data_IF_470390464249
#
_entry.id   IF_470390464249
#
_cell.length_a   1.000
_cell.length_b   1.000
_cell.length_c   1.000
_cell.angle_alpha   90.00
_cell.angle_beta   90.00
_cell.angle_gamma   90.00
#
_symmetry.space_group_name_H-M   'P 1'
#
loop_
_entity.id
_entity.type
_entity.pdbx_description
1 polymer ?
#
# COMPACT_ATOMS: atom_id res chain seq x y z
N UNK A 1 47.40 15.68 8.03
CA UNK A 1 46.57 16.49 6.70
C UNK A 1 45.29 15.77 6.60
N UNK A 2 44.03 16.53 6.81
CA UNK A 2 42.43 16.29 6.89
C UNK A 2 41.82 16.62 5.90
N UNK A 3 41.22 15.70 5.00
CA UNK A 3 40.68 15.64 3.73
C UNK A 3 39.61 16.87 4.10
N UNK A 4 39.10 17.41 3.44
CA UNK A 4 37.62 18.47 3.59
C UNK A 4 36.53 17.42 3.08
N UNK A 5 35.72 17.26 3.89
CA UNK A 5 34.22 16.55 3.23
C UNK A 5 33.27 17.84 2.49
N UNK A 6 34.13 17.89 1.62
CA UNK A 6 33.24 19.22 0.57
C UNK A 6 32.10 19.56 -0.53
N UNK A 7 31.50 17.85 -0.65
CA UNK A 7 30.32 17.95 -1.19
C UNK A 7 29.34 17.44 -1.10
N UNK A 8 28.76 16.83 -0.05
CA UNK A 8 27.57 16.45 0.73
C UNK A 8 26.34 17.26 0.84
N UNK A 9 25.60 17.93 0.00
CA UNK A 9 24.84 18.08 0.39
C UNK A 9 23.38 17.84 0.93
N UNK A 10 23.03 17.62 1.98
CA UNK A 10 21.84 16.99 3.01
C UNK A 10 21.00 18.44 2.16
N UNK A 11 19.48 17.26 2.50
CA UNK A 11 18.36 18.04 1.52
C UNK A 11 17.07 17.06 2.46
N UNK A 12 16.37 18.11 3.09
CA UNK A 12 15.30 17.47 4.15
C UNK A 12 14.12 18.61 3.60
N UNK A 13 13.60 17.62 3.05
CA UNK A 13 12.16 18.23 2.59
C UNK A 13 10.75 17.99 3.59
N UNK A 14 10.73 19.30 4.02
CA UNK A 14 8.96 18.75 4.48
C UNK A 14 8.09 18.97 3.92
N UNK A 15 7.53 17.77 4.18
CA UNK A 15 5.57 17.81 3.05
C UNK A 15 4.89 18.66 3.28
N UNK A 16 4.98 18.89 4.96
CA UNK A 16 3.62 20.03 5.39
C UNK A 16 4.25 21.59 5.37
N UNK A 17 5.03 21.91 4.59
CA UNK A 17 5.98 23.06 4.31
C UNK A 17 6.27 23.21 2.92
N UNK A 18 6.37 22.81 1.73
CA UNK A 18 7.15 22.92 1.23
C UNK A 18 7.55 24.28 0.33
N UNK A 19 8.84 24.58 0.11
CA UNK A 19 9.41 25.73 -0.37
C UNK A 19 8.63 25.94 -1.92
N UNK A 20 8.21 27.39 -2.18
CA UNK A 20 7.72 27.71 -3.06
C UNK A 20 8.47 27.50 -4.78
N UNK A 21 7.65 27.36 -5.34
CA UNK A 21 8.41 27.24 -6.59
C UNK A 21 9.27 28.45 -6.85
N UNK A 22 10.48 27.77 -7.55
CA UNK A 22 11.15 29.32 -8.07
C UNK A 22 10.57 29.35 -9.78
N UNK A 23 10.99 30.54 -10.50
CA UNK A 23 9.93 31.24 -11.30
C UNK A 23 10.51 30.12 -12.71
N UNK A 24 11.55 29.33 -12.63
CA UNK A 24 12.42 28.76 -13.58
C UNK A 24 11.67 27.18 -13.39
N UNK A 25 11.30 27.02 -12.27
CA UNK A 25 9.98 25.78 -12.43
C UNK A 25 8.61 25.91 -12.80
N UNK A 26 8.29 26.79 -12.10
CA UNK A 26 6.91 27.38 -12.68
C UNK A 26 7.30 27.35 -14.25
N UNK A 27 7.77 27.94 -15.43
CA UNK A 27 7.95 28.26 -16.12
C UNK A 27 8.22 26.82 -17.15
N UNK A 28 9.14 25.94 -16.41
CA UNK A 28 9.40 24.38 -16.84
C UNK A 28 7.81 24.28 -16.94
N UNK A 29 6.85 23.78 -15.91
CA UNK A 29 5.32 23.61 -15.46
C UNK A 29 4.26 24.19 -16.62
N UNK A 30 4.38 25.11 -16.64
CA UNK A 30 3.17 25.65 -17.74
C UNK A 30 3.88 25.37 -19.03
N UNK A 31 4.76 25.11 -19.83
CA UNK A 31 5.67 24.62 -20.79
C UNK A 31 5.07 22.92 -21.06
N UNK A 32 5.25 22.66 -20.10
CA UNK A 32 5.18 21.19 -19.70
C UNK A 32 3.07 20.82 -19.94
N UNK A 33 2.47 21.92 -19.92
CA UNK A 33 1.21 21.98 -19.63
C UNK A 33 0.92 22.17 -20.75
N UNK A 34 1.56 23.29 -21.52
CA UNK A 34 1.03 23.11 -22.75
C UNK A 34 0.99 22.52 -23.67
N UNK A 35 2.19 21.47 -23.62
CA UNK A 35 2.11 20.45 -24.47
C UNK A 35 1.30 19.36 -24.99
N UNK A 36 1.05 19.07 -25.69
CA UNK A 36 -0.05 17.88 -26.44
C UNK A 36 0.08 16.98 -25.88
N UNK A 37 -0.65 15.61 -25.38
CA UNK A 37 -0.28 14.45 -24.99
C UNK A 37 0.16 13.79 -26.27
N UNK A 38 0.16 13.94 -27.31
CA UNK A 38 0.46 13.39 -28.74
C UNK A 38 2.04 13.56 -28.81
N UNK A 39 2.44 14.62 -28.00
CA UNK A 39 3.89 14.50 -27.85
C UNK A 39 5.01 13.44 -26.08
N UNK A 40 3.77 13.20 -26.15
CA UNK A 40 4.12 12.08 -24.82
C UNK A 40 5.04 10.87 -24.99
N UNK A 41 6.50 10.89 -25.05
CA UNK A 41 7.07 9.88 -25.61
C UNK A 41 7.00 8.51 -24.68
N UNK A 42 6.66 7.62 -24.82
CA UNK A 42 6.34 5.82 -24.43
C UNK A 42 7.56 5.30 -24.66
N UNK A 43 8.61 5.21 -24.92
CA UNK A 43 9.75 4.52 -25.81
C UNK A 43 9.99 3.97 -24.22
N UNK A 44 10.34 4.63 -23.41
CA UNK A 44 10.60 3.74 -22.05
C UNK A 44 9.95 3.20 -21.15
N UNK A 45 8.56 3.49 -21.34
CA UNK A 45 7.52 2.91 -20.36
C UNK A 45 6.21 3.05 -21.29
N UNK A 46 5.57 1.62 -21.99
CA UNK A 46 4.76 1.50 -22.45
C UNK A 46 3.37 1.61 -22.02
N UNK A 47 2.04 2.01 -22.43
CA UNK A 47 0.59 2.95 -21.90
C UNK A 47 0.48 1.92 -21.48
N UNK A 48 -0.58 1.98 -20.49
CA UNK A 48 -1.26 1.13 -19.90
C UNK A 48 -2.59 0.69 -20.41
N UNK A 49 -3.04 -0.43 -20.79
CA UNK A 49 -3.97 -0.17 -21.38
C UNK A 49 -5.26 -0.57 -20.52
N UNK A 50 -6.71 -0.58 -20.91
CA UNK A 50 -7.55 -1.40 -20.70
C UNK A 50 -7.60 -2.52 -20.11
N UNK A 51 -6.81 -3.79 -20.72
CA UNK A 51 -7.03 -5.05 -20.50
C UNK A 51 -6.38 -4.67 -19.73
N UNK A 52 -4.80 -3.90 -18.85
CA UNK A 52 -3.81 -4.31 -18.21
C UNK A 52 -4.80 -3.89 -17.07
N UNK A 53 -5.79 -2.85 -16.97
CA UNK A 53 -6.66 -2.16 -15.16
C UNK A 53 -7.53 -3.17 -15.44
N UNK A 54 -8.06 -3.76 -16.20
CA UNK A 54 -9.94 -4.95 -15.79
C UNK A 54 -9.21 -5.81 -15.21
N UNK A 55 -7.88 -6.36 -15.14
CA UNK A 55 -6.74 -7.37 -14.35
C UNK A 55 -5.77 -6.94 -12.94
N UNK A 56 -6.43 -5.53 -13.19
CA UNK A 56 -5.04 -5.19 -11.97
C UNK A 56 -5.88 -4.99 -10.65
N UNK A 57 -5.15 -5.75 -9.95
CA UNK A 57 -5.43 -6.82 -8.66
C UNK A 57 -5.04 -5.70 -6.99
N UNK A 58 -6.05 -4.75 -6.86
CA UNK A 58 -5.76 -4.31 -5.58
C UNK A 58 -5.58 -4.73 -4.67
N UNK A 59 -4.53 -4.82 -3.80
CA UNK A 59 -3.79 -5.03 -2.57
C UNK A 59 -3.41 -6.37 -2.39
N UNK A 60 -2.89 -6.73 -3.56
CA UNK A 60 -2.65 -7.93 -4.04
C UNK A 60 -1.37 -7.97 -2.81
N UNK A 61 -0.19 -7.40 -2.33
CA UNK A 61 0.68 -7.32 -1.24
C UNK A 61 0.05 -6.91 -0.25
N UNK A 62 -0.85 -6.53 0.06
CA UNK A 62 -1.40 -5.70 1.49
C UNK A 62 -1.93 -6.71 2.50
N UNK A 63 -0.93 -7.20 3.22
CA UNK A 63 -1.02 -7.74 4.62
C UNK A 63 -1.56 -6.85 5.28
N UNK A 64 -2.37 -7.28 6.10
CA UNK A 64 -2.87 -7.18 7.79
C UNK A 64 -2.02 -7.10 8.85
N UNK A 65 -1.73 -6.11 9.20
CA UNK A 65 -0.84 -5.97 10.40
C UNK A 65 -1.57 -6.79 11.47
N UNK A 66 -0.81 -7.90 12.16
CA UNK A 66 -0.89 -8.99 13.52
C UNK A 66 -1.02 -8.25 14.81
N UNK A 67 -1.86 -8.05 15.31
CA UNK A 67 -1.24 -7.41 16.97
C UNK A 67 -1.17 -8.90 17.50
N UNK A 68 -0.58 -9.14 18.79
CA UNK A 68 -0.43 -10.04 19.35
C UNK A 68 -0.64 -9.44 20.56
N UNK A 69 -2.11 -10.81 20.76
CA UNK A 69 -2.84 -10.43 22.45
C UNK A 69 -3.15 -11.61 23.12
N UNK A 70 -3.43 -11.43 24.15
CA UNK A 70 -3.83 -12.46 24.74
C UNK A 70 -5.17 -13.13 25.26
N UNK A 71 -5.50 -14.22 24.54
CA UNK A 71 -7.05 -14.76 24.58
C UNK A 71 -6.59 -16.06 25.17
N UNK A 72 -8.37 -16.35 26.10
CA UNK A 72 -8.40 -17.76 26.62
C UNK A 72 -9.33 -18.07 25.59
N UNK A 73 -8.79 -19.62 25.25
CA UNK A 73 -9.92 -20.44 23.80
C UNK A 73 -10.18 -21.42 24.82
N UNK A 74 -11.16 -22.47 24.67
CA UNK A 74 -11.67 -23.59 25.12
C UNK A 74 -10.85 -24.60 24.80
N UNK A 75 -10.43 -25.35 25.73
CA UNK A 75 -9.17 -26.55 25.73
C UNK A 75 -9.94 -27.46 24.37
N UNK A 76 -10.93 -27.94 24.02
CA UNK A 76 -11.59 -28.41 23.04
C UNK A 76 -11.19 -27.55 21.47
N UNK A 77 -11.44 -27.18 21.33
CA UNK A 77 -11.40 -25.61 20.37
C UNK A 77 -10.19 -25.70 20.07
N UNK A 78 -9.05 -25.21 20.98
CA UNK A 78 -7.89 -25.09 20.86
C UNK A 78 -7.23 -26.51 20.76
N UNK A 79 -7.52 -28.09 20.84
CA UNK A 79 -7.21 -29.12 20.56
C UNK A 79 -7.68 -29.39 18.96
N UNK A 80 -8.92 -29.08 18.65
CA UNK A 80 -9.25 -29.13 17.42
C UNK A 80 -7.86 -28.51 16.55
N UNK A 81 -8.22 -26.90 16.85
CA UNK A 81 -7.44 -26.56 16.23
C UNK A 81 -6.13 -26.76 15.56
N UNK A 82 -5.75 -27.37 16.56
CA UNK A 82 -4.48 -28.00 16.28
C UNK A 82 -4.06 -29.89 15.90
N UNK A 83 -5.32 -30.50 16.20
CA UNK A 83 -5.54 -31.76 14.99
C UNK A 83 -5.63 -31.62 13.97
N UNK A 84 -6.01 -30.61 13.24
CA UNK A 84 -5.24 -29.93 11.73
C UNK A 84 -4.05 -29.53 11.29
N UNK A 85 -2.88 -30.14 12.50
CA UNK A 85 -1.57 -29.35 12.10
C UNK A 85 -0.72 -28.36 12.13
N UNK A 86 0.38 -28.07 11.68
CA UNK A 86 1.08 -27.35 11.71
C UNK A 86 0.24 -26.15 10.73
N UNK A 87 0.47 -24.61 11.58
CA UNK A 87 -0.17 -23.41 11.56
C UNK A 87 -1.53 -22.95 11.96
N UNK A 88 -1.79 -23.47 12.85
CA UNK A 88 -3.44 -23.49 14.00
C UNK A 88 -3.52 -21.68 13.93
N UNK A 89 -2.47 -20.86 14.02
CA UNK A 89 -2.58 -19.80 14.76
C UNK A 89 -3.24 -18.72 13.29
N UNK A 90 -2.58 -19.35 12.13
CA UNK A 90 -3.15 -18.40 11.04
C UNK A 90 -4.25 -19.11 10.41
N UNK A 91 -5.03 -20.20 10.85
CA UNK A 91 -6.03 -20.96 10.36
C UNK A 91 -7.18 -20.67 11.18
N UNK A 92 -7.02 -20.43 13.07
CA UNK A 92 -7.95 -19.03 13.94
C UNK A 92 -7.70 -17.78 13.17
N UNK A 93 -6.83 -17.17 12.60
CA UNK A 93 -6.84 -16.03 12.49
C UNK A 93 -7.85 -15.62 11.14
N UNK A 94 -7.54 -16.72 10.12
CA UNK A 94 -8.39 -16.72 9.11
C UNK A 94 -10.55 -17.14 9.29
N UNK A 95 -9.97 -17.79 10.01
CA UNK A 95 -11.77 -18.32 10.57
C UNK A 95 -12.32 -16.91 11.23
N UNK A 96 -11.75 -16.00 12.11
CA UNK A 96 -12.38 -14.76 13.16
C UNK A 96 -12.18 -14.09 11.91
N UNK A 97 -11.26 -13.57 11.23
CA UNK A 97 -11.54 -13.10 9.59
C UNK A 97 -12.82 -13.51 8.82
N UNK A 98 -13.41 -15.10 8.46
CA UNK A 98 -14.35 -15.06 7.62
C UNK A 98 -15.59 -14.57 8.25
N UNK A 99 -16.02 -14.99 9.51
CA UNK A 99 -16.54 -14.73 10.71
C UNK A 99 -17.05 -13.29 10.35
N UNK A 100 -15.95 -12.29 10.95
CA UNK A 100 -16.15 -10.38 11.02
C UNK A 100 -16.71 -9.93 9.32
N UNK A 101 -16.07 -10.72 8.82
CA UNK A 101 -16.42 -9.78 6.84
C UNK A 101 -17.77 -10.40 6.58
N UNK A 102 -18.61 -11.75 7.58
CA UNK A 102 -19.74 -11.99 7.01
C UNK A 102 -20.89 -11.45 7.81
N UNK A 103 -20.51 -10.95 8.77
CA UNK A 103 -21.04 -10.03 9.83
C UNK A 103 -21.44 -8.52 9.37
N UNK A 104 -19.99 -8.28 9.06
CA UNK A 104 -20.04 -6.39 8.39
C UNK A 104 -20.92 -6.71 6.88
N UNK A 105 -20.81 -7.56 6.06
CA UNK A 105 -22.06 -7.85 5.11
C UNK A 105 -23.24 -8.05 5.15
N UNK A 106 -23.68 -8.61 6.65
CA UNK A 106 -25.27 -8.84 6.85
C UNK A 106 -25.53 -7.20 7.48
N UNK A 107 -24.79 -6.77 8.25
CA UNK A 107 -25.06 -5.29 8.88
C UNK A 107 -25.41 -3.65 7.79
N UNK A 108 -24.59 -4.03 6.38
CA UNK A 108 -24.62 -3.11 5.51
C UNK A 108 -26.14 -3.57 4.61
N UNK A 109 -26.13 -4.46 4.49
CA UNK A 109 -28.17 -4.62 3.94
C UNK A 109 -28.86 -3.84 4.94
N UNK A 110 -29.58 -3.14 4.58
CA UNK A 110 -30.38 -2.53 5.71
C UNK A 110 -31.85 -3.72 5.21
N UNK A 111 -32.99 -3.80 6.09
CA UNK A 111 -33.96 -4.57 5.82
C UNK A 111 -34.79 -3.13 4.84
#
# INVERSE_FOLDING_TARGET
MKKKDADTVRFQLDPDNLPPLTEAQQAELDALQAMPDSGIDYSDSPALTEDFWRNGQRGRFYKPIKQQVTARLDADVLAWLKSQGKGYQARMNAILRREMLATARRQEKPR
#
